data_IF_502359083225
#
_entry.id   IF_502359083225
#
_cell.length_a   1.000
_cell.length_b   1.000
_cell.length_c   1.000
_cell.angle_alpha   90.00
_cell.angle_beta   90.00
_cell.angle_gamma   90.00
#
_symmetry.space_group_name_H-M   'P 1'
#
loop_
_entity.id
_entity.type
_entity.pdbx_description
1 polymer ?
#
# COMPACT_ATOMS: atom_id res chain seq x y z
N UNK A 1 9.36 -6.99 13.53
CA UNK A 1 9.07 -7.27 12.27
C UNK A 1 7.76 -6.44 11.90
N UNK A 2 7.26 -5.72 11.18
CA UNK A 2 6.11 -5.41 10.55
C UNK A 2 5.54 -6.50 10.08
N UNK A 3 4.51 -6.81 10.26
CA UNK A 3 3.61 -7.38 9.03
C UNK A 3 2.07 -7.43 9.02
N UNK A 4 1.84 -7.11 7.70
CA UNK A 4 0.84 -6.89 7.47
C UNK A 4 -0.27 -8.21 7.06
N UNK A 5 -1.48 -8.06 7.55
CA UNK A 5 -2.67 -9.29 7.67
C UNK A 5 -3.02 -9.40 5.72
N UNK A 6 -3.01 -10.76 5.70
CA UNK A 6 -3.30 -10.74 4.07
C UNK A 6 -4.44 -10.00 3.88
N UNK A 7 -5.66 -9.93 4.46
CA UNK A 7 -6.67 -9.14 4.40
C UNK A 7 -6.30 -7.59 3.62
N UNK A 8 -5.30 -6.77 4.77
CA UNK A 8 -4.38 -5.50 5.05
C UNK A 8 -4.03 -5.74 3.04
N UNK A 9 -3.16 -6.40 3.09
CA UNK A 9 -2.39 -6.55 1.40
C UNK A 9 -3.51 -6.64 0.58
N UNK A 10 -4.62 -7.47 0.15
CA UNK A 10 -5.13 -7.92 -0.76
C UNK A 10 -6.19 -6.03 -1.22
N UNK A 11 -6.62 -5.12 0.08
CA UNK A 11 -6.47 -3.79 -0.33
C UNK A 11 -6.05 -3.08 -0.77
N UNK A 12 -4.82 -3.10 -0.13
CA UNK A 12 -3.52 -2.11 -0.83
C UNK A 12 -3.46 -2.49 -2.26
N UNK A 13 -3.19 -4.10 -2.45
CA UNK A 13 -2.70 -4.20 -4.11
C UNK A 13 -3.92 -3.88 -4.89
N UNK A 14 -5.02 -3.77 -4.46
CA UNK A 14 -6.17 -3.54 -5.36
C UNK A 14 -5.57 -1.96 -5.65
N UNK A 15 -5.86 -1.42 -4.59
CA UNK A 15 -5.69 0.68 -4.39
C UNK A 15 -4.43 0.79 -5.16
N UNK A 16 -3.44 0.14 -5.63
CA UNK A 16 -2.28 0.14 -5.85
C UNK A 16 -2.35 -0.04 -7.42
N UNK A 17 -3.11 -1.16 -7.67
CA UNK A 17 -3.34 -1.13 -9.05
C UNK A 17 -4.34 0.13 -9.99
N UNK A 18 -4.98 0.41 -9.03
CA UNK A 18 -6.33 1.24 -9.62
C UNK A 18 -5.34 2.65 -9.77
N UNK A 19 -4.49 3.20 -8.25
CA UNK A 19 -3.69 4.54 -8.76
C UNK A 19 -2.74 4.38 -9.93
N UNK A 20 -2.42 3.20 -10.19
CA UNK A 20 -1.08 3.20 -11.30
C UNK A 20 -2.23 3.75 -12.58
N UNK A 21 -1.01 4.76 -13.30
CA UNK A 21 -1.91 5.13 -14.49
C UNK A 21 -0.59 4.93 -15.24
N UNK A 22 0.53 4.78 -15.09
CA UNK A 22 1.60 4.12 -16.41
C UNK A 22 2.65 3.19 -15.82
N UNK A 23 2.86 2.05 -15.94
CA UNK A 23 3.26 0.69 -16.23
C UNK A 23 4.38 0.80 -15.58
N UNK A 24 5.60 2.14 -15.75
CA UNK A 24 6.70 2.38 -15.34
C UNK A 24 6.24 2.77 -13.74
N UNK A 25 5.81 3.31 -13.52
CA UNK A 25 5.01 3.58 -12.25
C UNK A 25 5.68 2.46 -10.81
N UNK A 26 6.36 2.87 -10.20
CA UNK A 26 6.46 2.41 -8.40
C UNK A 26 5.55 3.15 -7.62
N UNK A 27 4.43 2.59 -6.97
CA UNK A 27 4.03 2.94 -6.03
C UNK A 27 4.32 1.78 -4.49
N UNK A 28 4.16 2.83 -3.47
CA UNK A 28 5.21 2.38 -2.29
C UNK A 28 3.73 2.82 -0.99
N UNK A 29 3.58 2.06 -0.24
CA UNK A 29 2.89 2.12 1.21
C UNK A 29 3.63 2.73 2.32
N UNK A 30 3.68 4.36 2.34
CA UNK A 30 3.92 4.95 3.39
C UNK A 30 3.24 4.84 5.22
N UNK A 31 4.05 3.86 5.95
CA UNK A 31 2.75 4.16 7.47
C UNK A 31 3.73 5.23 7.92
N UNK A 32 2.58 5.91 9.04
CA UNK A 32 2.84 6.84 9.57
C UNK A 32 1.95 6.66 10.91
N UNK A 33 3.03 6.76 12.15
CA UNK A 33 2.18 6.58 13.70
C UNK A 33 1.99 8.17 13.98
N UNK A 34 0.79 8.91 13.91
CA UNK A 34 0.94 10.26 15.27
C UNK A 34 1.12 9.51 16.65
N UNK A 35 2.18 10.48 17.25
CA UNK A 35 2.22 10.48 18.64
C UNK A 35 1.04 11.35 18.79
N UNK A 36 -0.11 11.09 19.51
CA UNK A 36 -0.79 12.06 20.41
C UNK A 36 -0.29 12.53 21.62
#
# INVERSE_FOLDING_TARGET
MFKMTGSAHKVLSEVIQQEKQHEQEELYVRLTMGIG
#
